data_IF_332540075892
#
_entry.id   IF_332540075892
#
_cell.length_a   1.000
_cell.length_b   1.000
_cell.length_c   1.000
_cell.angle_alpha   90.00
_cell.angle_beta   90.00
_cell.angle_gamma   90.00
#
_symmetry.space_group_name_H-M   'P 1'
#
loop_
_entity.id
_entity.type
_entity.pdbx_description
1 polymer ?
#
# COMPACT_ATOMS: atom_id res chain seq x y z
N UNK A 1 17.22 -14.33 -9.69
CA UNK A 1 16.74 -13.76 -9.08
C UNK A 1 16.43 -13.20 -7.34
N UNK A 2 17.26 -12.13 -7.18
CA UNK A 2 16.63 -12.64 -5.65
C UNK A 2 15.29 -12.33 -5.45
N UNK A 3 14.43 -13.75 -4.72
CA UNK A 3 13.38 -13.24 -4.65
C UNK A 3 13.52 -12.30 -3.24
N UNK A 4 12.93 -11.12 -3.11
CA UNK A 4 13.07 -10.08 -1.94
C UNK A 4 11.76 -10.98 -1.32
N UNK A 5 11.41 -11.39 0.05
CA UNK A 5 10.53 -11.70 0.62
C UNK A 5 9.61 -10.89 0.87
N UNK A 6 9.44 -10.33 0.07
CA UNK A 6 8.30 -8.70 0.38
C UNK A 6 7.75 -8.75 -1.05
N UNK A 7 6.77 -8.30 -0.81
CA UNK A 7 6.00 -7.35 -2.12
C UNK A 7 5.30 -6.23 -1.48
N UNK A 8 5.80 -5.19 -2.51
CA UNK A 8 5.22 -3.73 -2.76
C UNK A 8 3.85 -3.28 -2.90
N UNK A 9 3.09 -2.91 -2.14
CA UNK A 9 1.39 -3.25 -2.54
C UNK A 9 0.80 -1.34 -2.74
N UNK A 10 1.30 -0.49 -1.97
CA UNK A 10 1.36 0.56 -2.22
C UNK A 10 2.65 2.06 -1.87
N UNK A 11 2.28 3.14 -2.07
CA UNK A 11 3.61 3.98 -1.71
C UNK A 11 2.76 5.61 -1.82
N UNK A 12 3.33 5.79 -1.14
CA UNK A 12 2.81 6.35 0.17
C UNK A 12 3.49 8.30 -0.68
N UNK A 13 2.44 9.00 -0.62
CA UNK A 13 2.74 10.04 -1.74
C UNK A 13 2.69 11.33 -0.96
N UNK A 14 1.94 11.83 -0.31
CA UNK A 14 1.63 12.99 0.61
C UNK A 14 0.70 12.67 1.95
N UNK A 15 0.72 13.60 2.95
CA UNK A 15 -0.18 13.37 4.46
C UNK A 15 -1.44 13.93 3.59
N UNK A 16 -2.51 13.34 3.99
CA UNK A 16 -4.02 13.68 3.65
C UNK A 16 -4.30 14.26 4.82
N UNK A 17 -4.68 15.75 5.28
CA UNK A 17 -5.37 16.26 6.07
C UNK A 17 -4.20 16.27 7.20
N UNK A 18 -4.87 16.62 8.94
CA UNK A 18 -4.02 16.71 9.87
C UNK A 18 -4.24 15.73 10.84
N UNK A 19 -4.72 14.77 10.92
CA UNK A 19 -4.74 13.91 11.89
C UNK A 19 -3.34 11.95 11.51
N UNK A 20 -2.68 12.73 10.42
CA UNK A 20 -1.96 11.76 9.98
C UNK A 20 -1.82 11.13 8.88
N UNK A 21 -2.97 11.07 8.22
CA UNK A 21 -3.15 10.14 7.05
C UNK A 21 -2.59 10.20 5.97
N UNK A 22 -2.09 9.48 5.08
CA UNK A 22 -1.17 9.61 3.65
C UNK A 22 -2.19 8.93 2.50
N UNK A 23 -2.24 9.65 1.73
CA UNK A 23 -2.17 9.48 -0.17
C UNK A 23 -1.73 8.67 -0.23
N UNK A 24 -2.33 7.08 -0.83
CA UNK A 24 -1.05 6.06 -1.66
C UNK A 24 -1.10 5.84 -2.67
N UNK A 25 -0.36 6.05 -3.56
CA UNK A 25 -0.48 5.04 -4.90
C UNK A 25 -0.84 3.68 -4.56
N UNK A 26 -1.79 2.74 -5.43
CA UNK A 26 -1.76 1.22 -5.54
C UNK A 26 -0.96 0.77 -6.13
N UNK A 27 0.09 -0.21 -5.73
CA UNK A 27 0.55 -1.10 -6.62
C UNK A 27 0.23 -2.72 -7.24
N UNK A 28 -0.72 -2.35 -6.13
CA UNK A 28 -1.73 -4.23 -6.16
C UNK A 28 -3.31 -3.42 -7.06
N UNK A 29 -3.09 -4.30 -7.81
CA UNK A 29 -4.59 -4.68 -8.76
C UNK A 29 -5.60 -4.99 -7.33
N UNK A 30 -5.41 -5.52 -6.51
CA UNK A 30 -6.45 -5.93 -5.31
C UNK A 30 -6.28 -5.04 -3.85
N UNK A 31 -7.04 -3.89 -4.04
CA UNK A 31 -6.91 -2.76 -2.86
C UNK A 31 -7.61 -3.19 -1.92
N UNK A 32 -9.08 -4.01 -2.21
CA UNK A 32 -9.73 -4.77 -1.06
C UNK A 32 -8.70 -5.63 0.23
N UNK A 33 -7.43 -6.14 -0.18
CA UNK A 33 -6.68 -6.24 0.80
C UNK A 33 -6.12 -5.61 1.73
N UNK A 34 -6.61 -4.42 1.92
CA UNK A 34 -6.74 -3.20 3.08
C UNK A 34 -7.31 -3.74 4.01
N UNK A 35 -8.59 -4.35 3.42
CA UNK A 35 -9.92 -4.53 4.68
C UNK A 35 -9.55 -5.56 5.68
N UNK A 36 -8.67 -6.56 4.79
CA UNK A 36 -8.38 -8.31 5.95
C UNK A 36 -7.08 -7.91 6.27
N UNK A 37 -6.26 -6.47 5.39
CA UNK A 37 -4.74 -6.78 5.92
C UNK A 37 -4.86 -5.72 7.14
N UNK A 38 -5.11 -5.97 8.05
CA UNK A 38 -4.48 -5.00 9.29
C UNK A 38 -2.59 -4.45 9.46
N UNK A 39 -1.97 -5.52 9.28
CA UNK A 39 -0.76 -5.60 9.63
C UNK A 39 0.59 -5.58 8.15
N UNK A 40 1.38 -4.62 8.16
CA UNK A 40 1.92 -4.55 7.05
C UNK A 40 3.18 -4.38 7.69
N UNK A 41 4.01 -4.35 6.79
CA UNK A 41 5.30 -3.67 6.82
C UNK A 41 5.74 -2.55 5.95
N UNK A 42 6.04 -1.49 6.69
CA UNK A 42 6.83 0.18 6.24
C UNK A 42 8.33 0.11 5.64
N UNK A 43 8.55 0.65 4.31
CA UNK A 43 10.34 0.83 4.21
C UNK A 43 10.35 2.07 5.14
N UNK A 44 12.09 1.75 6.22
CA UNK A 44 12.11 2.82 7.25
C UNK A 44 13.49 3.84 6.33
N UNK A 45 13.33 4.44 7.20
CA UNK A 45 14.82 5.66 6.42
C UNK A 45 15.85 4.60 5.49
N UNK A 46 16.48 3.46 6.43
CA UNK A 46 17.47 2.80 5.63
C UNK A 46 17.24 1.81 4.68
N UNK A 47 15.50 1.66 3.93
CA UNK A 47 15.05 0.86 2.91
C UNK A 47 14.75 -0.30 3.85
N UNK A 48 15.07 -0.65 5.20
CA UNK A 48 14.08 -2.28 5.69
C UNK A 48 12.88 -1.83 5.95
N UNK A 49 12.61 -2.68 6.32
CA UNK A 49 10.71 -3.18 5.74
C UNK A 49 10.54 -2.80 7.83
N UNK A 50 10.01 -2.70 8.43
CA UNK A 50 9.49 -2.33 9.54
C UNK A 50 7.94 -2.75 9.64
N UNK A 51 7.57 -3.08 10.94
CA UNK A 51 6.23 -3.91 11.02
C UNK A 51 5.00 -2.58 11.68
N UNK A 52 4.46 -2.43 10.59
CA UNK A 52 3.54 -1.04 11.01
C UNK A 52 1.77 -1.85 11.20
N UNK A 53 1.01 -1.28 11.31
CA UNK A 53 -0.44 -1.35 11.27
C UNK A 53 -1.47 -0.44 10.82
N UNK A 54 -2.30 -0.92 9.80
CA UNK A 54 -3.45 -0.28 9.02
C UNK A 54 -4.58 0.23 10.19
N UNK A 55 -5.05 1.41 10.56
CA UNK A 55 -5.87 1.37 11.95
C UNK A 55 -7.52 1.72 10.33
N UNK A 56 -7.18 1.73 9.04
CA UNK A 56 -8.04 2.72 8.75
C UNK A 56 -7.53 2.49 6.88
N UNK A 57 -8.34 2.88 6.07
CA UNK A 57 -8.03 2.76 4.85
C UNK A 57 -9.37 3.22 4.24
N UNK A 58 -9.34 4.50 3.28
CA UNK A 58 -10.50 4.87 2.44
C UNK A 58 -10.27 5.11 0.89
N UNK A 59 -11.29 5.18 -0.17
CA UNK A 59 -10.58 4.82 -1.71
C UNK A 59 -11.21 6.75 -1.84
N UNK A 60 -10.48 7.90 -2.26
CA UNK A 60 -10.95 8.35 -2.47
C UNK A 60 -11.40 9.14 -3.72
N UNK A 61 -12.46 10.21 -3.93
CA UNK A 61 -13.15 10.30 -5.33
C UNK A 61 -12.45 11.38 -5.57
N UNK A 62 -12.81 11.73 -7.24
CA UNK A 62 -12.51 12.75 -7.98
C UNK A 62 -11.03 13.09 -8.16
N UNK A 63 -10.22 14.05 -7.83
CA UNK A 63 -9.13 14.36 -8.83
C UNK A 63 -7.78 12.92 -7.89
N UNK A 64 -7.98 12.50 -6.92
CA UNK A 64 -7.50 11.34 -6.60
C UNK A 64 -7.90 9.36 -6.46
N UNK A 65 -9.01 9.54 -7.47
CA UNK A 65 -9.69 8.59 -7.90
C UNK A 65 -8.76 7.66 -8.28
N UNK A 66 -8.61 5.97 -7.67
CA UNK A 66 -7.89 5.00 -8.15
C UNK A 66 -6.69 4.87 -7.01
N UNK A 67 -6.70 6.02 -6.30
CA UNK A 67 -5.44 5.71 -4.64
C UNK A 67 -6.20 5.31 -3.61
N UNK A 68 -5.52 4.78 -2.50
CA UNK A 68 -6.35 5.01 -1.31
C UNK A 68 -5.53 5.40 0.05
N UNK A 69 -6.29 6.01 0.56
CA UNK A 69 -5.55 6.90 2.01
C UNK A 69 -5.76 5.83 3.31
N UNK A 70 -4.49 6.08 3.77
CA UNK A 70 -4.45 5.09 4.59
C UNK A 70 -3.88 5.87 6.18
N UNK A 71 -4.55 4.94 7.30
CA UNK A 71 -4.59 5.79 8.54
C UNK A 71 -3.70 4.80 8.93
N UNK A 72 -2.33 4.94 9.93
CA UNK A 72 -1.45 4.34 10.10
C UNK A 72 -1.12 4.29 11.70
N UNK A 73 -1.20 3.17 12.85
CA UNK A 73 -1.21 3.46 13.82
C UNK A 73 0.06 4.22 14.46
N UNK A 74 -0.07 5.08 15.47
CA UNK A 74 1.00 5.98 16.02
C UNK A 74 1.84 7.11 15.13
N UNK A 75 1.04 7.27 13.83
CA UNK A 75 1.11 8.83 12.94
C UNK A 75 0.42 9.35 13.08
N UNK A 76 -0.11 10.22 13.84
CA UNK A 76 -1.19 11.21 14.73
C UNK A 76 -1.24 12.51 14.06
N UNK A 77 -0.08 12.96 13.60
CA UNK A 77 -0.10 14.35 13.10
C UNK A 77 0.48 14.53 11.14
N UNK A 78 0.57 15.77 10.69
CA UNK A 78 0.94 16.03 9.76
C UNK A 78 2.23 15.66 9.17
N UNK A 79 3.14 16.22 10.52
CA UNK A 79 5.30 15.90 10.71
C UNK A 79 4.93 14.53 10.73
N UNK A 80 4.33 13.88 11.51
CA UNK A 80 4.47 12.34 11.41
C UNK A 80 4.61 11.38 9.99
N UNK A 81 3.32 11.97 8.98
CA UNK A 81 2.86 11.52 7.67
C UNK A 81 4.08 11.83 6.77
N UNK A 82 4.56 13.16 7.53
CA UNK A 82 5.97 14.19 6.46
C UNK A 82 7.06 13.11 6.23
N UNK A 83 7.28 12.34 7.29
CA UNK A 83 8.15 11.05 7.18
C UNK A 83 8.49 10.29 6.39
N UNK A 84 7.33 9.97 6.40
CA UNK A 84 7.01 8.28 5.33
C UNK A 84 6.68 8.62 3.65
N UNK A 85 6.77 10.25 4.16
CA UNK A 85 6.72 10.08 2.37
C UNK A 85 7.32 9.83 1.47
N UNK A 86 7.49 9.05 0.34
CA UNK A 86 8.13 8.07 -0.31
C UNK A 86 7.88 6.78 -0.31
N UNK A 87 7.75 6.39 1.22
CA UNK A 87 7.88 4.56 1.38
C UNK A 87 7.16 4.03 1.03
N UNK A 88 7.38 2.66 0.81
CA UNK A 88 6.63 1.90 0.17
C UNK A 88 6.28 1.01 1.37
N UNK A 89 4.53 0.47 1.02
CA UNK A 89 3.87 -0.59 1.99
C UNK A 89 4.14 -1.96 1.31
N UNK A 90 4.93 -3.01 2.34
CA UNK A 90 4.87 -3.91 2.04
C UNK A 90 4.03 -4.87 2.37
N UNK A 91 4.15 -6.07 2.44
CA UNK A 91 3.54 -7.33 2.45
C UNK A 91 4.34 -8.38 2.36
N UNK A 92 4.69 -9.97 3.24
CA UNK A 92 5.61 -10.98 3.16
C UNK A 92 4.79 -11.72 1.70
N UNK A 93 5.48 -12.09 1.19
CA UNK A 93 5.45 -13.00 -0.42
C UNK A 93 4.29 -14.09 0.17
N UNK A 94 4.31 -14.44 1.56
CA UNK A 94 3.57 -15.73 2.03
C UNK A 94 1.75 -15.28 2.03
N UNK A 95 2.04 -13.95 1.88
CA UNK A 95 0.26 -13.70 1.99
C UNK A 95 0.07 -13.64 0.87
N UNK A 96 0.89 -13.51 -0.73
CA UNK A 96 0.21 -13.34 -1.84
C UNK A 96 0.03 -15.23 -2.50
N UNK A 97 0.30 -16.26 -1.67
CA UNK A 97 0.01 -17.37 -1.37
C UNK A 97 -1.10 -17.44 -0.60
N UNK A 98 -1.48 -17.44 0.04
CA UNK A 98 -2.78 -17.19 0.78
C UNK A 98 -3.77 -16.51 0.29
N UNK A 99 -3.29 -15.46 -0.58
CA UNK A 99 -4.23 -14.93 -1.12
C UNK A 99 -5.28 -15.84 -2.12
N UNK A 100 -4.16 -16.69 -2.87
CA UNK A 100 -3.95 -17.19 -4.21
C UNK A 100 -4.87 -18.51 -4.02
N UNK A 101 -5.47 -19.17 -2.92
CA UNK A 101 -6.43 -20.34 -2.52
C UNK A 101 -7.73 -19.47 -2.94
N UNK A 102 -8.09 -18.56 -3.29
CA UNK A 102 -9.18 -18.47 -3.50
C UNK A 102 -9.76 -17.53 -4.78
N UNK A 103 -8.98 -16.70 -4.95
CA UNK A 103 -8.93 -15.87 -6.58
C UNK A 103 -7.56 -15.33 -7.35
N UNK A 104 -7.96 -16.01 -8.24
CA UNK A 104 -6.51 -16.02 -9.77
C UNK A 104 -5.85 -13.89 -9.76
N UNK A 105 -4.81 -14.58 -9.84
CA UNK A 105 -4.18 -13.64 -9.94
C UNK A 105 -4.01 -13.04 -11.52
N UNK A 106 -4.24 -12.30 -11.92
CA UNK A 106 -4.07 -11.59 -13.63
C UNK A 106 -2.77 -10.86 -13.43
N UNK A 107 -1.63 -10.68 -12.77
CA UNK A 107 -0.68 -10.06 -13.04
C UNK A 107 0.35 -10.48 -14.11
N UNK A 108 -0.45 -11.25 -15.07
CA UNK A 108 0.49 -11.57 -15.97
C UNK A 108 -0.09 -11.35 -17.46
N UNK A 109 -1.27 -9.93 -17.21
CA UNK A 109 -1.60 -9.17 -18.52
C UNK A 109 -0.66 -7.81 -18.28
N UNK A 110 0.38 -7.67 -18.03
CA UNK A 110 1.49 -6.52 -18.98
C UNK A 110 1.14 -6.90 -20.26
N UNK A 111 -0.27 -6.64 -20.82
CA UNK A 111 0.03 -6.64 -22.45
C UNK A 111 -0.89 -4.89 -23.24
N UNK A 112 -0.56 -3.99 -22.84
CA UNK A 112 -0.71 -2.62 -23.43
C UNK A 112 -1.37 -3.24 -24.63
N UNK A 113 -2.47 -2.36 -25.09
CA UNK A 113 -3.09 -1.89 -25.91
C UNK A 113 -4.53 -1.56 -25.94
N UNK A 114 -4.74 0.12 -26.02
CA UNK A 114 -5.78 0.98 -26.14
C UNK A 114 -5.73 1.50 -27.17
N UNK A 115 -6.40 0.92 -28.43
CA UNK A 115 -6.40 1.41 -29.60
C UNK A 115 -7.85 2.42 -29.59
N UNK A 116 -7.93 3.68 -29.92
CA UNK A 116 -9.26 4.21 -30.52
C UNK A 116 -8.48 5.12 -31.89
#
# INVERSE_FOLDING_TARGET
>A
MSNSPYTAIARLLRPQGRKGELLADLLTDFPERFETTSSVLLENAAGEPTPATVEGHWFPVGRNAGRVVLKLSGIDSINDAETLQGKLVLVPDTERVALAEDRVWIADLIGCELYH
#
